data_IF_597994834945
#
_entry.id   IF_597994834945
#
_cell.length_a   1.000
_cell.length_b   1.000
_cell.length_c   1.000
_cell.angle_alpha   90.00
_cell.angle_beta   90.00
_cell.angle_gamma   90.00
#
_symmetry.space_group_name_H-M   'P 1'
#
loop_
_entity.id
_entity.type
_entity.pdbx_description
1 polymer ?
#
# COMPACT_ATOMS: atom_id res chain seq x y z
N UNK A 1 -4.09 -21.43 18.09
CA UNK A 1 -4.01 -19.92 17.36
C UNK A 1 -2.90 -19.55 18.57
N UNK A 2 -1.78 -19.92 18.31
CA UNK A 2 -0.60 -19.16 19.16
C UNK A 2 -0.75 -18.05 19.52
N UNK A 3 -0.39 -17.15 20.35
CA UNK A 3 -0.33 -15.36 20.52
C UNK A 3 0.44 -14.91 19.74
N UNK A 4 -0.36 -13.57 19.29
CA UNK A 4 0.35 -12.69 18.42
C UNK A 4 2.06 -12.25 18.42
N UNK A 5 2.95 -12.84 17.11
CA UNK A 5 3.77 -12.02 17.92
C UNK A 5 4.11 -10.75 18.61
N UNK A 6 5.33 -10.17 19.38
CA UNK A 6 5.34 -8.78 19.91
C UNK A 6 5.69 -8.26 18.72
N UNK A 7 6.09 -8.37 17.29
CA UNK A 7 6.25 -7.67 16.06
C UNK A 7 4.69 -7.60 15.91
N UNK A 8 4.25 -8.09 15.56
CA UNK A 8 2.80 -8.10 14.93
C UNK A 8 2.04 -7.30 15.61
N UNK A 9 2.20 -7.29 17.10
CA UNK A 9 1.27 -6.35 17.37
C UNK A 9 1.73 -4.68 17.80
N UNK A 10 3.20 -4.79 17.58
CA UNK A 10 4.20 -2.87 17.91
C UNK A 10 3.52 -2.87 16.51
N UNK A 11 3.83 -3.65 15.07
CA UNK A 11 3.53 -3.01 13.78
C UNK A 11 2.12 -2.91 13.85
N UNK A 12 1.23 -3.39 14.49
CA UNK A 12 -0.21 -3.03 14.46
C UNK A 12 -0.66 -1.84 14.75
N UNK A 13 0.12 -1.67 16.41
CA UNK A 13 -0.17 -0.01 17.05
C UNK A 13 0.52 0.54 16.06
N UNK A 14 1.70 0.52 15.53
CA UNK A 14 2.34 1.72 14.83
C UNK A 14 1.21 2.09 13.65
N UNK A 15 1.24 1.28 12.78
CA UNK A 15 0.03 1.38 12.11
C UNK A 15 -1.19 2.04 12.05
N UNK A 16 -1.93 1.85 13.07
CA UNK A 16 -3.05 2.60 13.56
C UNK A 16 -2.70 4.03 14.08
N UNK A 17 -1.57 4.51 15.06
CA UNK A 17 -1.62 5.28 15.53
C UNK A 17 -0.64 5.76 14.09
N UNK A 18 -0.44 5.96 13.87
CA UNK A 18 0.03 6.70 12.17
C UNK A 18 -1.21 7.15 11.52
N UNK A 19 -1.69 6.19 11.31
CA UNK A 19 -3.21 6.33 10.62
C UNK A 19 -4.47 7.26 11.33
N UNK A 20 -4.71 7.34 12.67
CA UNK A 20 -4.99 8.06 13.72
C UNK A 20 -4.38 9.91 13.16
N UNK A 21 -3.49 9.63 13.45
CA UNK A 21 -2.39 11.10 13.44
C UNK A 21 -2.50 11.57 11.79
N UNK A 22 -2.72 10.66 11.16
CA UNK A 22 -2.87 11.28 9.34
C UNK A 22 -4.16 11.74 9.06
N UNK A 23 -5.48 10.79 9.95
CA UNK A 23 -6.83 11.47 9.76
C UNK A 23 -6.64 12.96 10.52
N UNK A 24 -6.03 13.01 11.63
CA UNK A 24 -6.38 14.03 12.63
C UNK A 24 -5.35 15.57 11.76
N UNK A 25 -4.39 15.16 11.08
CA UNK A 25 -3.51 16.18 10.12
C UNK A 25 -4.53 16.71 9.09
N UNK A 26 -5.09 15.18 8.47
CA UNK A 26 -5.67 15.35 6.99
C UNK A 26 -7.17 16.53 7.74
N UNK A 27 -7.81 16.28 8.43
CA UNK A 27 -8.97 17.26 9.40
C UNK A 27 -8.94 18.27 9.35
N UNK A 28 -7.60 18.55 10.14
CA UNK A 28 -7.55 20.13 10.52
C UNK A 28 -6.54 20.72 9.54
N UNK A 29 -5.75 20.23 8.76
CA UNK A 29 -4.80 21.23 7.68
C UNK A 29 -4.73 20.97 6.49
N UNK A 30 -6.29 20.77 5.88
CA UNK A 30 -6.64 20.37 4.35
C UNK A 30 -6.79 21.62 3.57
N UNK A 31 -6.35 22.69 4.33
CA UNK A 31 -6.21 24.12 3.16
C UNK A 31 -4.54 23.90 3.26
N UNK A 32 -3.51 23.77 3.93
CA UNK A 32 -1.94 23.93 4.36
C UNK A 32 -1.50 23.30 2.60
N UNK A 33 -1.64 22.03 2.36
CA UNK A 33 -0.84 22.01 1.07
C UNK A 33 -1.67 20.95 0.60
N UNK A 34 -1.65 20.50 -0.70
CA UNK A 34 -2.54 19.39 -1.42
C UNK A 34 -1.30 18.24 -2.01
N UNK A 35 -0.26 18.32 -1.57
CA UNK A 35 1.34 17.29 -1.86
C UNK A 35 1.30 16.59 -0.14
N UNK A 36 1.25 17.28 1.07
CA UNK A 36 1.49 16.04 2.14
C UNK A 36 0.84 15.45 2.64
N UNK A 37 -0.84 15.39 2.21
CA UNK A 37 -1.90 14.30 2.08
C UNK A 37 -1.40 12.87 1.34
N UNK A 38 -0.63 13.15 0.21
CA UNK A 38 -0.43 12.00 -0.67
C UNK A 38 0.83 11.45 -0.01
N UNK A 39 2.52 12.26 0.41
CA UNK A 39 2.95 11.31 0.77
C UNK A 39 3.00 10.00 1.90
N UNK A 40 1.74 11.09 3.00
CA UNK A 40 1.31 10.04 4.01
C UNK A 40 0.85 8.80 3.76
N UNK A 41 -0.01 8.72 2.87
CA UNK A 41 -0.03 7.41 2.28
C UNK A 41 1.10 6.10 1.90
N UNK A 42 1.90 6.88 1.10
CA UNK A 42 3.00 6.18 0.74
C UNK A 42 4.11 5.71 1.89
N UNK A 43 4.52 6.62 2.79
CA UNK A 43 5.27 6.18 3.68
C UNK A 43 4.23 5.06 4.70
N UNK A 44 3.09 5.32 5.10
CA UNK A 44 1.80 4.47 5.81
C UNK A 44 2.13 2.77 4.96
N UNK A 45 1.78 2.97 3.90
CA UNK A 45 2.19 1.53 2.94
C UNK A 45 3.53 1.03 2.58
N UNK A 46 4.80 1.59 2.84
CA UNK A 46 5.93 1.06 3.03
C UNK A 46 6.50 1.16 4.25
N UNK A 47 5.54 0.71 5.44
CA UNK A 47 5.79 0.56 6.63
C UNK A 47 5.48 -1.16 6.42
N UNK A 48 4.92 -1.74 5.60
CA UNK A 48 5.06 -3.38 5.25
C UNK A 48 6.31 -4.09 5.07
N UNK A 49 7.17 -3.36 4.60
CA UNK A 49 8.65 -3.75 4.38
C UNK A 49 9.18 -3.96 5.30
N UNK A 50 8.78 -3.81 6.54
CA UNK A 50 9.58 -4.21 7.82
C UNK A 50 8.71 -5.95 7.89
N UNK A 51 7.80 -6.27 7.53
CA UNK A 51 6.90 -7.90 7.25
C UNK A 51 7.82 -8.71 6.12
N UNK A 52 8.63 -7.84 5.24
CA UNK A 52 8.99 -9.09 4.34
C UNK A 52 10.12 -10.12 4.68
N UNK A 53 10.85 -9.90 5.47
CA UNK A 53 11.33 -11.29 6.62
C UNK A 53 10.37 -12.28 7.01
N UNK A 54 9.00 -11.82 7.62
CA UNK A 54 8.13 -12.84 7.58
C UNK A 54 7.52 -13.92 6.74
N UNK A 55 7.16 -12.35 5.65
CA UNK A 55 6.73 -12.73 4.36
C UNK A 55 8.01 -13.82 3.54
N UNK A 56 8.65 -13.52 3.30
CA UNK A 56 10.23 -14.62 2.96
C UNK A 56 10.40 -16.26 3.57
N UNK A 57 10.03 -16.04 4.76
CA UNK A 57 10.09 -17.06 5.70
C UNK A 57 9.18 -17.98 5.51
N UNK A 58 8.02 -17.39 5.09
CA UNK A 58 6.62 -18.40 4.87
C UNK A 58 6.65 -19.41 3.64
N UNK A 59 8.12 -18.76 2.72
CA UNK A 59 8.11 -19.93 1.63
C UNK A 59 7.37 -19.39 0.50
N UNK A 60 5.96 -19.06 -0.02
CA UNK A 60 5.33 -18.84 -0.76
C UNK A 60 5.78 -17.70 -2.00
N UNK A 61 6.36 -18.36 -2.92
CA UNK A 61 6.92 -17.49 -4.03
C UNK A 61 5.73 -16.49 -4.92
N UNK A 62 4.32 -17.25 -4.76
CA UNK A 62 2.97 -16.92 -5.19
C UNK A 62 2.36 -15.88 -4.69
N UNK A 63 2.60 -15.98 -3.15
CA UNK A 63 2.11 -14.67 -2.57
C UNK A 63 3.28 -13.82 -2.30
N UNK A 64 4.37 -13.95 -2.28
CA UNK A 64 5.43 -13.15 -1.69
C UNK A 64 5.48 -11.87 -3.13
N UNK A 65 5.32 -12.25 -4.20
CA UNK A 65 5.06 -11.78 -5.80
C UNK A 65 3.86 -11.08 -6.06
N UNK A 66 2.74 -11.42 -5.54
CA UNK A 66 1.86 -10.71 -5.45
C UNK A 66 1.71 -9.65 -4.64
N UNK A 67 2.51 -9.83 -3.11
CA UNK A 67 2.66 -8.42 -2.11
C UNK A 67 3.70 -7.18 -3.03
N UNK A 68 4.49 -8.04 -3.15
CA UNK A 68 5.62 -7.03 -3.60
C UNK A 68 5.25 -6.45 -4.66
N UNK A 69 4.90 -7.68 -5.52
CA UNK A 69 4.44 -6.75 -6.91
C UNK A 69 3.04 -5.36 -6.45
N UNK A 70 2.52 -5.63 -6.01
CA UNK A 70 0.67 -5.08 -5.12
C UNK A 70 2.34 -3.69 -5.07
N UNK A 71 2.82 -3.76 -4.38
CA UNK A 71 3.42 -2.24 -3.75
C UNK A 71 4.35 -1.73 -4.71
N UNK A 72 4.81 -2.30 -5.24
CA UNK A 72 5.51 -1.59 -6.83
C UNK A 72 4.23 -1.17 -7.48
N UNK A 73 3.37 -1.89 -8.43
CA UNK A 73 2.23 -1.20 -8.53
C UNK A 73 1.59 0.01 -8.00
N UNK A 74 1.31 0.28 -6.91
CA UNK A 74 0.89 1.26 -5.62
C UNK A 74 1.85 2.55 -6.42
N UNK A 75 3.22 2.43 -5.69
CA UNK A 75 4.17 2.98 -5.72
C UNK A 75 3.97 3.70 -7.16
N UNK A 76 4.37 2.98 -8.16
CA UNK A 76 4.57 3.38 -9.60
C UNK A 76 3.49 4.26 -10.14
N UNK A 77 2.07 3.82 -9.79
CA UNK A 77 0.92 4.87 -9.35
C UNK A 77 0.89 6.26 -9.44
N UNK A 78 1.64 6.11 -7.83
CA UNK A 78 1.76 7.49 -7.39
C UNK A 78 2.65 8.56 -7.91
N UNK A 79 3.91 7.53 -8.60
CA UNK A 79 4.91 8.31 -9.51
C UNK A 79 4.05 9.25 -10.48
N UNK A 80 3.45 8.05 -11.35
CA UNK A 80 2.64 8.55 -12.85
C UNK A 80 1.65 9.75 -12.64
N UNK A 81 0.74 9.73 -10.89
CA UNK A 81 0.09 10.96 -10.73
C UNK A 81 0.35 11.90 -10.11
N UNK A 82 1.89 11.99 -9.90
CA UNK A 82 3.08 13.14 -9.98
C UNK A 82 3.41 13.39 -10.60
N UNK A 83 3.48 12.96 -11.52
CA UNK A 83 4.41 13.38 -12.72
C UNK A 83 3.33 14.18 -13.96
N UNK A 84 2.05 13.80 -13.65
CA UNK A 84 0.92 14.11 -14.99
C UNK A 84 0.96 14.35 -15.96
N UNK A 85 1.83 13.11 -16.61
CA UNK A 85 2.40 12.77 -18.16
C UNK A 85 1.76 11.94 -18.61
N UNK A 86 1.25 10.54 -18.33
CA UNK A 86 0.71 9.60 -19.21
C UNK A 86 -0.69 9.80 -19.36
N UNK A 87 -0.95 10.02 -20.78
CA UNK A 87 -2.40 10.05 -21.03
C UNK A 87 -2.52 9.50 -22.30
N UNK A 88 -3.15 8.24 -21.96
CA UNK A 88 -3.41 7.60 -23.00
C UNK A 88 -4.55 7.37 -23.98
N UNK A 89 -5.72 8.03 -23.57
CA UNK A 89 -6.79 9.05 -24.38
C UNK A 89 -7.34 10.38 -23.56
N UNK A 90 -6.90 11.06 -24.48
CA UNK A 90 -7.65 12.85 -23.83
C UNK A 90 -8.46 13.03 -23.65
N UNK A 91 -9.33 13.22 -22.70
CA UNK A 91 -10.33 13.64 -22.58
C UNK A 91 -10.89 12.60 -22.08
N UNK A 92 -10.89 11.01 -21.74
CA UNK A 92 -11.39 9.97 -21.17
C UNK A 92 -10.54 9.16 -20.42
N UNK A 93 -9.15 9.06 -20.82
CA UNK A 93 -8.15 8.44 -20.10
C UNK A 93 -7.00 8.91 -19.79
N UNK A 94 -7.18 9.60 -18.67
CA UNK A 94 -5.36 10.32 -18.44
C UNK A 94 -4.61 9.54 -17.16
N UNK A 95 -3.86 10.92 -16.84
CA UNK A 95 -3.18 10.34 -15.57
C UNK A 95 -3.22 10.34 -14.68
N UNK A 96 -4.70 10.54 -14.05
CA UNK A 96 -5.48 10.38 -13.15
C UNK A 96 -6.04 8.78 -13.04
N UNK A 97 -6.84 8.25 -14.02
CA UNK A 97 -7.27 7.00 -14.42
C UNK A 97 -6.12 6.10 -14.19
N UNK A 98 -5.05 6.40 -14.78
CA UNK A 98 -3.85 5.17 -15.22
C UNK A 98 -4.00 4.79 -13.65
N UNK A 99 -3.61 6.06 -12.71
CA UNK A 99 -3.13 5.85 -11.34
C UNK A 99 -4.36 4.98 -10.62
N UNK A 100 -5.42 5.34 -10.60
CA UNK A 100 -6.09 4.76 -9.80
C UNK A 100 -6.82 2.95 -10.36
N UNK A 101 -6.52 2.71 -11.92
CA UNK A 101 -6.63 1.36 -12.25
C UNK A 101 -5.16 0.88 -11.60
N UNK A 102 -4.10 1.37 -11.34
CA UNK A 102 -2.73 0.79 -11.07
C UNK A 102 -2.77 0.46 -9.36
N UNK A 103 -3.70 1.40 -8.77
CA UNK A 103 -3.96 1.06 -7.74
C UNK A 103 -5.07 -0.03 -7.33
N UNK A 104 -6.03 -0.73 -8.14
CA UNK A 104 -6.94 -1.18 -8.15
C UNK A 104 -5.81 -2.58 -8.09
N UNK A 105 -5.37 -2.41 -9.32
CA UNK A 105 -4.05 -3.49 -9.68
C UNK A 105 -3.61 -4.12 -8.24
N UNK A 106 -2.66 -2.98 -7.66
CA UNK A 106 -2.56 -3.62 -6.96
C UNK A 106 -2.81 -3.99 -5.01
N UNK A 107 -4.38 -3.20 -4.87
CA UNK A 107 -4.75 -4.19 -3.99
C UNK A 107 -5.65 -5.37 -4.05
N UNK A 108 -5.96 -5.88 -5.43
CA UNK A 108 -6.14 -7.18 -5.36
C UNK A 108 -4.64 -7.98 -5.78
N UNK A 109 -3.27 -7.82 -6.30
CA UNK A 109 -2.94 -7.95 -6.20
C UNK A 109 -2.59 -8.61 -4.43
N UNK A 110 -2.32 -7.94 -3.67
CA UNK A 110 -1.66 -7.51 -2.87
C UNK A 110 -3.07 -8.49 -1.64
N UNK A 111 -4.31 -8.34 -2.11
CA UNK A 111 -4.98 -9.57 -1.15
C UNK A 111 -5.38 -10.97 -1.53
N UNK A 112 -4.80 -11.00 -2.87
CA UNK A 112 -4.94 -12.39 -3.12
C UNK A 112 -3.16 -12.70 -2.64
N UNK A 113 -2.36 -12.49 -2.63
CA UNK A 113 -1.31 -12.38 -1.95
C UNK A 113 -1.62 -12.84 -0.18
N UNK A 114 -2.14 -12.37 -0.02
CA UNK A 114 -2.21 -12.47 1.54
C UNK A 114 -3.50 -13.62 1.57
N UNK A 115 -4.35 -13.79 1.00
CA UNK A 115 -4.89 -14.72 0.78
C UNK A 115 -4.04 -16.00 0.69
N UNK A 116 -3.48 -15.82 -0.39
CA UNK A 116 -1.97 -17.01 -0.36
C UNK A 116 -1.65 -17.48 0.42
N UNK A 117 -0.84 -16.06 1.29
CA UNK A 117 -0.40 -17.08 2.33
C UNK A 117 -1.24 -17.49 3.70
N UNK A 118 -2.01 -17.51 3.72
CA UNK A 118 -3.07 -17.60 4.80
C UNK A 118 -3.27 -18.67 4.53
N UNK A 119 -3.77 -19.74 3.32
CA UNK A 119 -3.50 -21.05 3.11
C UNK A 119 -2.69 -21.77 3.03
N UNK A 120 -1.27 -21.18 2.96
CA UNK A 120 0.17 -21.82 2.97
C UNK A 120 0.23 -21.76 4.74
N UNK A 121 0.61 -21.14 5.42
CA UNK A 121 0.42 -21.05 6.57
C UNK A 121 -0.34 -22.21 7.68
N UNK A 122 -2.10 -22.13 7.30
CA UNK A 122 -3.04 -23.00 7.68
C UNK A 122 -2.91 -24.25 7.96
#
# INVERSE_FOLDING_TARGET
>A
LSAPSRTAVVGTVAVWAAAAGGIHYKLNYVTLTKSVGSWLYGILGWTGVVLVPYLLDAGDATAILAVVGGGLLYTGGGVILTRRRLDPWPGVFGYHEVWHAMVVLAVVAHGLGIVRLADTVA
#
